data_IF_178668723818
#
_entry.id   IF_178668723818
#
_cell.length_a   1.000
_cell.length_b   1.000
_cell.length_c   1.000
_cell.angle_alpha   90.00
_cell.angle_beta   90.00
_cell.angle_gamma   90.00
#
_symmetry.space_group_name_H-M   'P 1'
#
loop_
_entity.id
_entity.type
_entity.pdbx_description
1 polymer ?
#
# COMPACT_ATOMS: atom_id res chain seq x y z
N UNK A 1 4.60 3.94 -2.35
CA UNK A 1 3.36 3.60 -2.27
C UNK A 1 2.36 3.86 -3.82
N UNK A 2 1.86 4.98 -3.82
CA UNK A 2 1.63 5.38 -4.96
C UNK A 2 2.18 5.11 -6.30
N UNK A 3 3.60 5.89 -6.03
CA UNK A 3 3.99 5.09 -7.76
C UNK A 3 4.33 3.99 -7.84
N UNK A 4 4.83 3.35 -6.73
CA UNK A 4 4.96 1.20 -7.08
C UNK A 4 3.60 0.66 -7.49
N UNK A 5 2.36 1.52 -7.09
CA UNK A 5 1.02 1.00 -7.71
C UNK A 5 0.99 1.44 -9.18
N UNK A 6 1.43 2.27 -9.37
CA UNK A 6 1.26 3.23 -10.96
C UNK A 6 2.14 2.16 -11.84
N UNK A 7 3.27 1.73 -11.28
CA UNK A 7 4.20 1.26 -12.53
C UNK A 7 4.15 -0.60 -12.12
N UNK A 8 3.59 -0.67 -11.18
CA UNK A 8 3.12 -2.08 -10.67
C UNK A 8 1.61 -2.08 -11.01
N UNK A 9 1.19 -2.42 -12.25
CA UNK A 9 -0.73 -2.67 -12.32
C UNK A 9 -1.39 -4.17 -11.77
N UNK A 10 -0.43 -5.15 -11.60
CA UNK A 10 -1.21 -6.26 -10.91
C UNK A 10 -1.19 -6.21 -10.07
N UNK A 11 -0.45 -5.32 -9.14
CA UNK A 11 -0.79 -5.15 -7.28
C UNK A 11 -1.38 -4.10 -7.35
N UNK A 12 -1.79 -3.21 -8.51
CA UNK A 12 -2.63 -2.28 -8.70
C UNK A 12 -4.23 -3.06 -8.35
N UNK A 13 -4.65 -3.94 -9.31
CA UNK A 13 -5.71 -4.81 -9.24
C UNK A 13 -5.44 -5.54 -8.30
N UNK A 14 -4.60 -6.28 -7.64
CA UNK A 14 -4.91 -7.09 -6.80
C UNK A 14 -6.14 -6.30 -5.34
N UNK A 15 -5.08 -4.54 -5.41
CA UNK A 15 -5.34 -4.02 -3.80
C UNK A 15 -7.06 -3.60 -4.57
N UNK A 16 -6.94 -3.07 -5.57
CA UNK A 16 -8.69 -3.05 -5.84
C UNK A 16 -9.59 -4.23 -5.65
N UNK A 17 -9.24 -5.39 -5.96
CA UNK A 17 -10.18 -6.70 -5.51
C UNK A 17 -9.74 -7.22 -4.17
N UNK A 18 -8.29 -6.85 -3.43
CA UNK A 18 -8.85 -6.64 -1.99
C UNK A 18 -10.13 -5.65 -1.32
N UNK A 19 -9.99 -4.56 -1.90
CA UNK A 19 -11.10 -3.34 -1.06
C UNK A 19 -11.82 -3.88 -1.46
N UNK A 20 -12.61 -4.43 -2.22
CA UNK A 20 -13.84 -4.74 -2.98
C UNK A 20 -14.13 -6.21 -2.14
N UNK A 21 -13.30 -6.91 -1.80
CA UNK A 21 -13.58 -8.17 -0.95
C UNK A 21 -14.10 -7.67 0.50
N UNK A 22 -13.57 -6.57 0.97
CA UNK A 22 -13.25 -6.09 2.45
C UNK A 22 -14.88 -5.15 2.35
N UNK A 23 -14.81 -4.40 2.13
CA UNK A 23 -15.96 -3.32 1.62
C UNK A 23 -16.71 -4.08 2.09
N UNK A 24 -17.28 -5.31 1.31
CA UNK A 24 -18.57 -5.95 1.56
C UNK A 24 -18.70 -7.18 2.43
N UNK A 25 -17.39 -6.97 3.24
CA UNK A 25 -17.49 -8.19 4.22
C UNK A 25 -17.36 -7.62 5.82
N UNK A 26 -17.34 -6.46 5.11
CA UNK A 26 -16.92 -4.84 6.87
C UNK A 26 -17.98 -4.26 6.54
N UNK A 27 -19.09 -4.19 5.81
CA UNK A 27 -19.72 -2.86 5.06
C UNK A 27 -20.85 -1.82 6.60
N UNK A 28 -20.56 -2.72 7.78
CA UNK A 28 -20.85 -2.32 8.75
C UNK A 28 -19.35 -1.74 9.98
N UNK A 29 -18.87 -2.34 9.39
CA UNK A 29 -17.92 -1.87 10.63
C UNK A 29 -16.25 -1.34 9.87
N UNK A 30 -16.02 0.08 9.60
CA UNK A 30 -14.86 0.30 9.53
C UNK A 30 -13.68 0.32 9.72
N UNK A 31 -13.64 -0.38 11.15
CA UNK A 31 -12.47 -0.12 11.35
C UNK A 31 -11.64 -1.50 11.29
N UNK A 32 -12.59 -2.51 11.14
CA UNK A 32 -12.17 -3.96 10.67
C UNK A 32 -11.29 -3.94 9.23
N UNK A 33 -12.50 -3.28 8.44
CA UNK A 33 -12.11 -2.51 6.93
C UNK A 33 -10.48 -1.92 6.98
N UNK A 34 -10.67 -1.52 7.49
CA UNK A 34 -9.09 -0.31 8.09
C UNK A 34 -8.09 -1.76 8.33
N UNK A 35 -8.17 -2.39 9.58
CA UNK A 35 -6.94 -3.29 10.31
C UNK A 35 -6.88 -4.15 9.07
N UNK A 36 -7.86 -5.10 7.83
CA UNK A 36 -7.78 -5.76 7.03
C UNK A 36 -6.88 -5.66 6.30
N UNK A 37 -6.45 -4.52 5.90
CA UNK A 37 -5.67 -4.17 4.52
C UNK A 37 -4.46 -3.69 4.99
N UNK A 38 -4.00 -3.75 6.42
CA UNK A 38 -3.07 -3.19 6.60
C UNK A 38 -1.59 -3.86 6.08
N UNK A 39 -1.79 -5.17 6.26
CA UNK A 39 -1.16 -6.04 5.99
C UNK A 39 -0.40 -6.02 4.38
N UNK A 40 -1.34 -5.32 3.24
CA UNK A 40 -1.27 -5.74 2.08
C UNK A 40 -0.41 -4.40 2.00
N UNK A 41 -1.23 -3.33 2.72
CA UNK A 41 -0.19 -2.24 2.49
C UNK A 41 1.06 -1.74 3.43
N UNK A 42 1.05 -2.53 4.12
CA UNK A 42 2.79 -2.42 4.54
C UNK A 42 3.73 -3.58 3.50
N UNK A 43 3.43 -4.67 3.36
CA UNK A 43 3.85 -5.05 2.17
C UNK A 43 4.37 -4.17 1.36
N UNK A 44 3.23 -3.80 0.42
CA UNK A 44 3.11 -2.69 -0.78
C UNK A 44 4.39 -1.40 -0.48
N UNK A 45 4.45 -0.94 0.68
CA UNK A 45 5.02 0.34 1.40
C UNK A 45 6.91 -0.16 1.42
N UNK A 46 6.87 -1.81 1.73
CA UNK A 46 8.17 -2.01 1.47
C UNK A 46 8.53 -2.14 0.45
N UNK A 47 8.07 -2.98 -0.14
CA UNK A 47 8.66 -3.03 -1.64
C UNK A 47 8.65 -1.54 -2.54
N UNK A 48 7.96 -0.63 -2.32
CA UNK A 48 8.01 0.51 -2.77
C UNK A 48 9.09 1.31 -2.37
N UNK A 49 10.31 1.06 -0.99
CA UNK A 49 10.97 2.03 -0.25
C UNK A 49 12.02 0.69 -0.79
N UNK A 50 12.29 -0.54 -1.29
CA UNK A 50 13.37 -1.14 -2.03
C UNK A 50 13.68 -0.79 -3.42
N UNK A 51 11.97 -0.46 -4.12
CA UNK A 51 12.79 -0.05 -5.56
C UNK A 51 12.67 1.53 -5.90
N UNK A 52 11.39 2.67 -5.07
CA UNK A 52 11.96 4.07 -5.23
C UNK A 52 12.77 4.67 -3.81
N UNK A 53 13.93 3.65 -3.04
CA UNK A 53 13.50 4.40 -1.72
C UNK A 53 15.19 5.48 -2.00
N UNK A 54 15.75 5.14 -2.88
CA UNK A 54 16.81 6.33 -3.35
C UNK A 54 15.93 7.76 -3.83
N UNK A 55 14.93 7.84 -4.31
CA UNK A 55 13.87 8.80 -4.56
C UNK A 55 13.83 9.70 -3.81
N UNK A 56 13.12 8.83 -2.68
CA UNK A 56 12.44 9.45 -1.35
C UNK A 56 13.42 9.58 -0.23
N UNK A 57 14.58 9.02 0.01
CA UNK A 57 15.48 9.71 0.74
C UNK A 57 16.18 11.08 0.20
N UNK A 58 15.40 12.05 0.84
CA UNK A 58 15.90 13.48 1.31
C UNK A 58 17.46 13.35 1.91
N UNK A 59 18.37 14.06 1.32
CA UNK A 59 19.70 14.59 1.30
C UNK A 59 19.73 14.30 3.27
N UNK A 60 19.91 13.79 4.17
CA UNK A 60 20.36 13.01 5.56
C UNK A 60 21.35 14.82 5.63
N UNK A 61 20.63 15.27 6.80
CA UNK A 61 21.23 16.50 7.04
C UNK A 61 23.00 16.00 7.86
N UNK A 62 23.80 16.73 7.03
CA UNK A 62 24.89 16.45 7.69
C UNK A 62 24.87 17.76 8.72
N UNK A 63 24.94 16.70 9.92
CA UNK A 63 25.82 17.47 10.90
C UNK A 63 26.62 17.92 11.36
#
# INVERSE_FOLDING_TARGET
FRDYLNDHPQTAKEYEALKLRLWKRFEHDRDAYTEARTEFIGDVTAKAREEYGERYQGPTPRL
#
